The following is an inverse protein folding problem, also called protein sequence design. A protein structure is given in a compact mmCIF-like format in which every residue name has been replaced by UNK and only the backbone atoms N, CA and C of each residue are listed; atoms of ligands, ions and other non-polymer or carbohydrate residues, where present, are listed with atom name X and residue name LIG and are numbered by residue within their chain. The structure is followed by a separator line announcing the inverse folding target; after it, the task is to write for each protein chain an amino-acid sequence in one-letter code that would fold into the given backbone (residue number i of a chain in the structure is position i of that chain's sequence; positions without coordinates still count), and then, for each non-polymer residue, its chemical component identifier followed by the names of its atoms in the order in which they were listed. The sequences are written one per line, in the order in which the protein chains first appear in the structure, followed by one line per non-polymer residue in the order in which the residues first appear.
data_IF_994301165967
#
_entry.id   IF_994301165967
#
_cell.length_a   1.000
_cell.length_b   1.000
_cell.length_c   1.000
_cell.angle_alpha   90.00
_cell.angle_beta   90.00
_cell.angle_gamma   90.00
#
_symmetry.space_group_name_H-M   'P 1'
#
loop_
_entity.id
_entity.type
_entity.pdbx_description
1 polymer ?
#
# COMPACT_ATOMS: atom_id res chain seq x y z
N UNK A 1 17.68 -60.68 28.60
CA UNK A 1 17.56 -61.73 30.13
C UNK A 1 16.75 -61.69 30.69
N UNK A 2 16.06 -62.87 31.26
CA UNK A 2 14.55 -62.80 32.14
C UNK A 2 14.72 -62.89 33.46
N UNK A 3 13.74 -62.19 33.84
CA UNK A 3 13.64 -62.45 35.21
C UNK A 3 12.18 -61.31 35.89
N UNK A 4 11.20 -61.30 35.64
CA UNK A 4 10.50 -62.20 36.66
C UNK A 4 10.49 -61.69 38.63
N UNK A 5 9.50 -61.17 38.54
CA UNK A 5 9.11 -61.07 39.93
C UNK A 5 7.40 -60.39 40.06
N UNK A 6 6.47 -60.51 40.25
CA UNK A 6 4.82 -60.32 40.70
C UNK A 6 5.50 -60.55 42.24
N UNK A 7 4.46 -59.74 42.83
CA UNK A 7 4.33 -59.80 44.46
C UNK A 7 2.91 -59.01 44.54
N UNK A 8 2.22 -59.68 45.07
CA UNK A 8 0.74 -59.55 45.34
C UNK A 8 0.42 -59.65 47.06
N UNK A 9 0.39 -57.92 47.19
CA UNK A 9 -0.29 -58.10 48.74
C UNK A 9 -1.48 -57.22 48.60
N UNK A 10 -2.61 -58.21 49.61
CA UNK A 10 -3.54 -57.40 49.46
C UNK A 10 -3.80 -56.69 51.46
N UNK A 11 -4.17 -55.51 51.54
CA UNK A 11 -4.79 -55.70 52.88
C UNK A 11 -5.74 -54.01 53.18
N UNK A 12 -6.89 -54.27 53.32
CA UNK A 12 -7.92 -53.39 54.16
C UNK A 12 -8.09 -52.21 53.52
N UNK A 13 -9.94 -51.76 53.30
CA UNK A 13 -10.26 -50.49 53.32
C UNK A 13 -10.34 -50.11 54.81
N UNK A 14 -10.48 -48.52 54.67
CA UNK A 14 -11.53 -48.06 55.60
C UNK A 14 -11.68 -46.71 55.14
N UNK A 15 -13.47 -46.12 54.76
CA UNK A 15 -14.05 -45.48 54.10
C UNK A 15 -13.24 -43.83 54.58
N UNK A 16 -13.54 -42.96 53.43
CA UNK A 16 -14.70 -41.60 54.20
C UNK A 16 -15.13 -41.20 52.73
N UNK A 17 -16.41 -40.40 52.46
CA UNK A 17 -16.93 -39.21 51.65
C UNK A 17 -15.91 -38.97 50.27
N UNK A 18 -16.45 -38.65 49.43
CA UNK A 18 -16.66 -37.71 48.14
C UNK A 18 -17.61 -38.35 47.04
N UNK A 19 -19.06 -38.19 46.80
CA UNK A 19 -19.25 -37.68 45.10
C UNK A 19 -18.75 -38.24 44.15
N UNK A 20 -19.50 -39.46 43.70
CA UNK A 20 -19.43 -39.58 42.37
C UNK A 20 -20.66 -38.93 41.45
N UNK A 21 -19.88 -38.50 39.98
CA UNK A 21 -20.73 -37.40 39.27
C UNK A 21 -21.30 -38.60 38.80
N UNK A 22 -22.89 -38.61 38.51
CA UNK A 22 -23.80 -38.79 37.45
C UNK A 22 -24.08 -39.01 36.26
N UNK A 23 -23.73 -39.83 35.75
CA UNK A 23 -24.00 -39.93 34.25
C UNK A 23 -25.65 -39.21 34.40
N UNK A 24 -25.82 -38.47 33.16
CA UNK A 24 -26.91 -38.47 33.34
C UNK A 24 -27.35 -37.88 31.60
N UNK A 25 -27.61 -38.72 30.57
CA UNK A 25 -27.74 -38.66 29.40
C UNK A 25 -29.69 -38.92 29.40
N UNK A 26 -29.90 -37.31 29.22
CA UNK A 26 -31.48 -37.33 28.56
C UNK A 26 -31.56 -35.81 28.52
N UNK A 27 -31.52 -35.22 27.37
CA UNK A 27 -32.43 -33.92 26.79
C UNK A 27 -34.13 -34.62 26.58
N UNK A 28 -34.86 -33.55 27.29
CA UNK A 28 -36.58 -33.54 26.48
C UNK A 28 -36.45 -33.12 25.04
N UNK A 29 -37.06 -33.62 24.16
CA UNK A 29 -37.66 -32.94 23.00
C UNK A 29 -38.32 -31.96 23.31
N UNK A 30 -37.44 -31.02 22.53
CA UNK A 30 -38.51 -29.52 22.60
C UNK A 30 -38.80 -29.05 20.92
N UNK A 31 -39.13 -28.64 21.26
CA UNK A 31 -40.47 -28.12 19.37
C UNK A 31 -39.75 -27.87 18.20
N UNK A 32 -39.14 -29.07 17.16
CA UNK A 32 -38.77 -28.36 15.73
C UNK A 32 -38.75 -27.06 14.82
N UNK A 33 -38.07 -25.78 16.00
CA UNK A 33 -37.45 -24.88 15.21
C UNK A 33 -36.61 -25.20 14.92
N UNK A 34 -35.68 -25.22 13.71
CA UNK A 34 -34.34 -25.17 13.80
C UNK A 34 -34.12 -23.89 13.15
N UNK A 35 -33.76 -22.70 13.82
CA UNK A 35 -32.96 -21.67 14.07
C UNK A 35 -31.74 -22.28 13.25
N UNK A 36 -31.84 -21.52 12.23
CA UNK A 36 -29.83 -22.03 11.22
C UNK A 36 -29.60 -21.14 12.02
N UNK A 37 -28.32 -21.91 13.00
CA UNK A 37 -27.00 -20.82 13.03
C UNK A 37 -26.70 -20.28 12.34
N UNK A 38 -26.39 -19.09 12.53
CA UNK A 38 -25.87 -17.42 11.90
C UNK A 38 -24.37 -18.39 11.23
N UNK A 39 -24.71 -18.53 9.84
CA UNK A 39 -23.27 -18.54 9.04
C UNK A 39 -22.03 -18.05 9.96
N UNK A 40 -21.08 -19.32 10.35
CA UNK A 40 -19.74 -18.75 10.50
C UNK A 40 -18.63 -17.82 9.66
N UNK A 41 -18.22 -16.87 9.97
CA UNK A 41 -17.34 -15.58 9.10
C UNK A 41 -16.81 -15.49 9.64
N UNK A 42 -15.10 -15.53 9.00
CA UNK A 42 -13.89 -15.22 9.24
C UNK A 42 -13.90 -13.65 9.52
N UNK A 43 -12.63 -12.54 10.46
CA UNK A 43 -12.28 -11.66 10.44
C UNK A 43 -12.21 -11.49 8.95
N UNK A 44 -12.28 -10.59 7.82
CA UNK A 44 -11.89 -9.92 6.51
C UNK A 44 -10.35 -8.88 6.94
N UNK A 45 -10.20 -8.59 7.82
CA UNK A 45 -9.27 -7.49 9.06
C UNK A 45 -8.74 -8.26 9.62
N UNK A 46 -8.26 -9.59 10.30
CA UNK A 46 -7.67 -9.63 11.56
C UNK A 46 -6.37 -9.21 12.05
N UNK A 47 -6.21 -8.10 11.51
CA UNK A 47 -5.09 -7.36 11.53
C UNK A 47 -5.08 -5.94 11.72
N UNK A 48 -6.12 -4.93 12.40
CA UNK A 48 -6.64 -4.21 12.12
C UNK A 48 -5.54 -2.87 12.41
N UNK A 49 -5.93 -1.62 11.74
CA UNK A 49 -5.28 -0.64 12.22
C UNK A 49 -5.75 0.02 13.70
N UNK A 50 -4.18 0.24 14.79
CA UNK A 50 -4.31 0.74 15.58
C UNK A 50 -4.04 2.20 15.55
N UNK A 51 -3.35 2.73 14.82
CA UNK A 51 -3.57 4.04 14.46
C UNK A 51 -4.09 5.05 15.16
N UNK A 52 -3.35 6.05 15.74
CA UNK A 52 -4.20 7.55 16.23
C UNK A 52 -3.61 8.23 16.03
N UNK A 53 -4.48 9.39 14.98
CA UNK A 53 -4.11 10.99 14.87
C UNK A 53 -2.78 11.49 16.03
N UNK A 54 -1.45 12.19 15.40
CA UNK A 54 -0.91 12.89 16.30
C UNK A 54 -0.99 14.08 17.20
N UNK A 55 -0.89 14.45 18.14
CA UNK A 55 -1.60 15.61 18.71
C UNK A 55 -1.24 17.16 17.91
N UNK A 56 -1.94 17.45 17.26
CA UNK A 56 -1.84 18.79 16.08
C UNK A 56 -2.35 19.60 16.75
N UNK A 57 -1.61 21.00 16.49
CA UNK A 57 -2.09 22.42 16.41
C UNK A 57 -2.94 23.31 15.82
N UNK A 58 -3.95 23.64 15.40
CA UNK A 58 -4.76 24.48 14.30
C UNK A 58 -3.44 25.32 13.73
N UNK A 59 -3.32 25.00 12.38
CA UNK A 59 -2.19 25.76 11.60
C UNK A 59 -2.85 26.00 10.14
N UNK A 60 -2.44 27.83 10.45
CA UNK A 60 -3.09 28.54 9.31
C UNK A 60 -1.64 28.44 8.27
N UNK A 61 -1.26 28.56 7.13
CA UNK A 61 0.05 28.66 6.25
C UNK A 61 -0.75 29.74 5.54
N UNK A 62 0.39 30.91 5.17
CA UNK A 62 -0.50 32.34 4.20
C UNK A 62 0.86 32.60 3.77
N UNK A 63 0.19 33.64 2.66
CA UNK A 63 1.01 33.63 1.63
C UNK A 63 1.94 32.52 0.77
N UNK A 64 1.54 31.37 0.62
CA UNK A 64 1.93 30.85 0.30
C UNK A 64 1.58 30.14 -1.73
N UNK A 65 2.47 29.89 -2.35
CA UNK A 65 1.60 29.24 -3.66
C UNK A 65 1.03 28.08 -3.33
N UNK A 66 -0.07 27.50 -3.66
CA UNK A 66 -0.81 26.05 -3.33
C UNK A 66 -1.32 25.48 -4.31
N UNK A 67 -0.73 24.15 -4.49
CA UNK A 67 -0.88 23.18 -5.47
C UNK A 67 -1.35 22.49 -4.89
N UNK A 68 -3.30 22.61 -5.05
CA UNK A 68 -4.34 21.83 -4.35
C UNK A 68 -4.10 20.01 -4.36
N UNK A 69 -3.43 19.29 -5.54
CA UNK A 69 -3.60 17.87 -6.00
C UNK A 69 -4.71 17.75 -6.12
N UNK A 70 -5.82 18.36 -6.84
CA UNK A 70 -6.48 18.40 -7.81
C UNK A 70 -6.58 19.37 -9.31
N UNK A 71 -5.11 19.55 -9.39
CA UNK A 71 -5.13 20.45 -10.68
C UNK A 71 -5.46 21.71 -10.55
N UNK A 72 -5.30 22.60 -9.45
CA UNK A 72 -5.89 24.03 -9.07
C UNK A 72 -4.36 24.13 -8.14
N UNK A 73 -3.82 25.64 -8.81
CA UNK A 73 -3.04 26.54 -8.10
C UNK A 73 -3.77 28.06 -7.33
N UNK A 74 -3.02 28.58 -6.30
CA UNK A 74 -3.82 29.52 -5.92
C UNK A 74 -2.03 30.68 -5.23
N UNK A 75 -1.87 31.04 -5.92
CA UNK A 75 -0.92 32.33 -5.79
C UNK A 75 -1.37 33.21 -4.54
N UNK A 76 -0.04 33.13 -3.76
CA UNK A 76 -0.69 34.15 -2.12
C UNK A 76 -1.92 33.69 -1.82
N UNK A 77 -2.17 32.38 -2.00
CA UNK A 77 -3.01 31.41 -0.64
C UNK A 77 -2.97 31.28 0.69
N UNK A 78 -3.47 30.66 1.18
CA UNK A 78 -3.33 30.58 2.88
C UNK A 78 -4.56 29.04 2.50
N UNK A 79 -3.72 27.63 3.61
CA UNK A 79 -4.34 26.52 4.29
C UNK A 79 -4.35 26.67 5.44
N UNK A 80 -5.95 26.37 6.23
CA UNK A 80 -6.06 26.52 7.06
C UNK A 80 -6.33 24.34 7.78
N UNK A 81 -5.69 24.26 8.55
CA UNK A 81 -6.00 22.73 8.44
C UNK A 81 -5.91 22.76 10.40
N UNK A 82 -6.87 21.57 11.04
CA UNK A 82 -7.44 21.45 12.98
C UNK A 82 -7.95 20.05 12.81
N UNK A 83 -7.50 19.71 14.29
CA UNK A 83 -8.22 18.55 14.40
C UNK A 83 -7.93 17.46 13.31
N UNK A 84 -7.19 17.19 13.09
CA UNK A 84 -6.62 16.81 12.06
C UNK A 84 -7.13 16.69 10.26
N UNK A 85 -8.14 17.61 10.17
CA UNK A 85 -8.50 18.14 8.88
C UNK A 85 -8.13 19.37 8.62
N UNK A 86 -7.75 19.09 6.85
CA UNK A 86 -7.94 20.69 6.09
C UNK A 86 -9.65 21.03 6.32
N UNK A 87 -9.62 22.25 7.33
CA UNK A 87 -10.81 23.01 7.20
C UNK A 87 -10.81 24.01 5.96
N UNK A 88 -10.18 24.83 5.26
CA UNK A 88 -10.11 25.61 4.29
C UNK A 88 -8.87 26.04 3.53
N UNK A 89 -9.15 26.10 2.02
CA UNK A 89 -7.54 26.70 1.34
C UNK A 89 -8.37 27.97 0.34
N UNK A 90 -8.05 29.04 0.17
CA UNK A 90 -8.16 29.90 -0.58
C UNK A 90 -7.32 31.10 -0.50
N UNK A 91 -7.10 32.77 -0.31
CA UNK A 91 -6.25 33.59 -0.63
C UNK A 91 -6.70 34.58 0.78
N UNK A 92 -7.44 34.94 1.73
CA UNK A 92 -7.62 35.09 2.79
C UNK A 92 -8.49 34.40 4.36
N UNK A 93 -7.65 33.82 4.35
CA UNK A 93 -7.97 32.78 5.42
C UNK A 93 -8.11 33.54 6.71
N UNK A 94 -8.94 33.84 8.05
CA UNK A 94 -8.54 34.24 9.50
C UNK A 94 -8.03 32.80 10.04
N UNK A 95 -7.10 33.62 11.13
CA UNK A 95 -6.74 32.36 12.13
C UNK A 95 -7.46 31.87 13.02
N UNK A 96 -8.14 31.23 13.41
CA UNK A 96 -8.87 30.82 14.67
C UNK A 96 -7.89 31.28 15.60
N UNK A 97 -8.17 31.65 16.77
CA UNK A 97 -7.73 31.31 18.19
C UNK A 97 -7.06 30.17 18.73
N UNK A 98 -5.77 30.42 19.16
CA UNK A 98 -5.11 29.33 19.33
C UNK A 98 -4.23 29.06 18.10
N UNK A 99 -4.32 28.84 16.91
CA UNK A 99 -3.62 28.61 15.69
C UNK A 99 -2.45 29.30 15.35
N UNK A 100 -1.42 28.51 14.82
CA UNK A 100 0.05 28.84 14.54
C UNK A 100 -0.17 29.46 13.45
N UNK A 101 0.17 30.50 13.14
CA UNK A 101 0.21 31.33 11.86
C UNK A 101 1.54 31.44 11.19
N UNK A 102 2.05 30.62 9.98
CA UNK A 102 3.25 30.36 9.23
C UNK A 102 3.12 31.19 8.18
N UNK A 103 4.17 32.46 7.90
CA UNK A 103 3.90 32.94 7.00
C UNK A 103 5.28 32.56 5.85
N UNK A 104 4.37 32.10 4.28
CA UNK A 104 5.29 31.26 3.61
C UNK A 104 5.36 31.95 2.20
N UNK A 105 5.52 33.14 2.82
CA UNK A 105 6.03 34.08 1.47
C UNK A 105 7.34 33.10 0.56
N UNK A 106 7.00 33.35 -1.01
CA UNK A 106 8.18 32.55 -1.82
C UNK A 106 8.04 31.05 -1.42
N UNK A 107 7.62 30.77 -0.64
CA UNK A 107 7.07 28.80 -0.58
C UNK A 107 6.10 28.47 -1.12
N UNK A 108 6.04 27.13 -1.23
CA UNK A 108 5.06 26.37 -1.75
C UNK A 108 4.29 25.31 -0.64
N UNK A 109 2.99 25.05 -0.69
CA UNK A 109 2.33 23.60 -0.04
C UNK A 109 1.57 23.19 -0.98
N UNK A 110 1.91 21.78 -0.53
CA UNK A 110 0.73 20.51 -1.14
C UNK A 110 0.20 19.79 -0.49
N UNK A 111 -0.52 18.60 -0.98
CA UNK A 111 -1.07 18.02 -0.10
C UNK A 111 0.28 16.54 -0.42
N UNK A 112 0.71 16.30 1.07
CA UNK A 112 1.85 15.15 1.24
C UNK A 112 1.95 14.19 0.09
N UNK A 113 2.87 13.34 -0.15
CA UNK A 113 3.46 12.85 -1.10
C UNK A 113 2.48 11.23 -1.19
N UNK A 114 2.00 10.61 -1.84
CA UNK A 114 1.77 9.10 -1.58
C UNK A 114 2.17 8.32 -2.71
N UNK A 115 3.24 7.69 -2.05
CA UNK A 115 4.57 6.58 -2.80
C UNK A 115 3.30 5.25 -3.36
N UNK A 116 2.98 5.08 -3.85
CA UNK A 116 2.27 3.47 -4.49
C UNK A 116 2.98 2.62 -4.35
N UNK A 117 4.42 2.51 -4.75
CA UNK A 117 4.86 0.94 -4.87
C UNK A 117 6.29 1.58 -4.18
N UNK A 118 6.45 0.92 -3.10
CA UNK A 118 7.44 0.84 -1.90
C UNK A 118 7.82 -0.40 -1.49
N UNK A 119 8.79 -0.70 -1.36
CA UNK A 119 10.03 -1.96 -0.69
C UNK A 119 10.69 -1.80 1.14
N UNK A 120 9.74 -0.57 1.66
CA UNK A 120 10.70 0.02 2.75
C UNK A 120 9.46 -1.16 3.77
N UNK A 121 10.30 -1.30 5.24
CA UNK A 121 10.29 -2.02 6.01
C UNK A 121 9.98 -3.65 5.53
N UNK A 122 10.04 -3.95 4.28
CA UNK A 122 10.40 -5.50 3.97
C UNK A 122 11.56 -5.95 3.10
N UNK A 123 12.29 -4.52 2.46
CA UNK A 123 13.24 -4.64 2.34
C UNK A 123 13.96 -3.38 2.80
N UNK A 124 14.19 -3.27 4.28
CA UNK A 124 14.90 -1.89 5.13
C UNK A 124 16.21 -1.67 4.61
N UNK A 125 16.74 -0.50 5.29
CA UNK A 125 18.06 0.14 5.12
C UNK A 125 18.37 0.31 6.16
N UNK A 126 19.73 -0.72 6.33
CA UNK A 126 20.64 -1.00 5.15
C UNK A 126 20.52 -2.10 4.85
N UNK A 127 20.72 -2.82 3.40
CA UNK A 127 20.47 -3.54 2.71
C UNK A 127 21.38 -4.98 3.22
N UNK A 128 20.83 -5.80 4.31
CA UNK A 128 21.81 -7.08 4.28
C UNK A 128 20.75 -7.73 4.03
N UNK A 129 21.44 -9.10 3.08
CA UNK A 129 20.75 -10.27 3.21
C UNK A 129 19.61 -10.89 4.00
N UNK A 130 19.57 -10.54 5.17
CA UNK A 130 18.58 -11.15 6.76
C UNK A 130 17.24 -10.29 6.15
N UNK A 131 17.49 -8.81 5.41
CA UNK A 131 16.31 -8.09 5.52
C UNK A 131 15.95 -8.31 3.65
N UNK A 132 15.95 -9.55 4.08
CA UNK A 132 15.30 -9.61 2.23
C UNK A 132 13.82 -10.21 2.28
N UNK A 133 13.27 -9.91 2.94
CA UNK A 133 11.63 -9.89 3.26
C UNK A 133 10.33 -9.68 2.39
N UNK A 134 11.07 -8.95 1.21
CA UNK A 134 10.01 -8.50 0.08
C UNK A 134 9.44 -9.42 -0.98
N UNK A 135 9.97 -10.67 -1.07
CA UNK A 135 9.59 -11.74 -1.79
C UNK A 135 9.41 -13.28 -1.37
N UNK A 136 8.36 -13.61 -1.27
CA UNK A 136 8.67 -15.54 -0.53
C UNK A 136 8.24 -16.06 -2.00
N UNK A 137 9.59 -16.08 -2.22
CA UNK A 137 9.80 -16.54 -3.64
C UNK A 137 9.94 -18.96 -3.53
N UNK A 138 9.57 -19.17 -2.72
CA UNK A 138 9.40 -21.03 -2.84
C UNK A 138 7.77 -21.03 -3.75
N UNK A 139 6.78 -20.68 -3.68
CA UNK A 139 5.54 -20.69 -4.56
C UNK A 139 5.44 -19.55 -5.49
N UNK A 140 4.68 -19.95 -7.00
CA UNK A 140 4.51 -18.80 -7.85
C UNK A 140 3.18 -18.17 -7.43
N UNK A 141 2.44 -18.57 -6.69
CA UNK A 141 1.45 -18.41 -5.95
C UNK A 141 1.14 -18.56 -4.58
N UNK A 142 1.24 -17.41 -3.72
CA UNK A 142 1.37 -17.20 -2.65
C UNK A 142 0.44 -15.85 -2.18
N UNK A 143 -0.78 -15.87 -2.04
CA UNK A 143 -1.92 -15.14 -2.11
C UNK A 143 -1.96 -15.15 -0.23
N UNK A 144 -1.85 -16.27 0.33
CA UNK A 144 -1.89 -16.89 1.81
C UNK A 144 -0.67 -16.05 2.07
N UNK A 145 0.31 -14.73 1.85
CA UNK A 145 1.48 -14.11 2.52
C UNK A 145 1.41 -13.00 2.27
N UNK A 146 1.38 -11.89 3.45
CA UNK A 146 1.59 -10.26 3.75
C UNK A 146 1.98 -9.33 4.26
N UNK A 147 2.50 -8.56 3.65
CA UNK A 147 3.79 -7.49 3.40
C UNK A 147 3.96 -7.13 4.96
N UNK A 148 2.66 -6.79 5.27
CA UNK A 148 2.23 -6.29 6.80
C UNK A 148 2.61 -7.35 7.94
N UNK A 149 3.16 -8.23 7.69
CA UNK A 149 3.84 -9.15 8.68
C UNK A 149 5.22 -9.27 8.43
N UNK A 150 6.17 -8.44 7.68
CA UNK A 150 7.23 -8.32 7.26
C UNK A 150 8.00 -6.84 7.36
N UNK A 151 6.84 -5.62 7.44
CA UNK A 151 7.33 -4.63 7.60
C UNK A 151 7.50 -4.31 8.96
N UNK A 152 9.10 -4.11 8.85
CA UNK A 152 10.21 -3.31 9.99
C UNK A 152 9.88 -1.89 10.40
N UNK A 153 9.05 -1.72 11.27
CA UNK A 153 8.65 -0.16 11.75
C UNK A 153 9.59 0.78 11.74
N UNK A 154 10.91 0.39 12.44
CA UNK A 154 12.51 1.06 12.57
C UNK A 154 13.26 1.25 11.31
N UNK A 155 12.94 0.47 10.51
CA UNK A 155 13.55 0.84 9.13
C UNK A 155 13.61 2.42 8.95
N UNK A 156 14.72 3.08 9.08
CA UNK A 156 15.21 4.44 8.42
C UNK A 156 14.61 4.89 7.19
N UNK A 157 13.91 4.12 6.40
CA UNK A 157 14.02 4.25 5.10
C UNK A 157 12.35 5.47 5.42
N UNK A 158 11.78 5.20 6.25
CA UNK A 158 10.11 5.80 6.10
C UNK A 158 10.69 7.46 6.75
N UNK A 159 11.62 7.43 8.16
CA UNK A 159 11.98 9.07 8.35
C UNK A 159 12.16 9.54 7.12
N UNK A 160 13.38 8.89 6.41
CA UNK A 160 14.28 9.53 5.10
C UNK A 160 12.98 9.92 3.95
N UNK A 161 12.24 8.81 3.91
CA UNK A 161 10.79 9.67 2.85
C UNK A 161 10.38 10.97 3.16
N UNK A 162 9.62 10.60 4.61
CA UNK A 162 9.10 11.91 5.42
C UNK A 162 10.11 13.20 5.15
N UNK A 163 11.49 13.47 5.46
CA UNK A 163 11.56 14.42 5.58
C UNK A 163 12.54 15.18 4.12
N UNK A 164 13.31 14.07 3.51
CA UNK A 164 13.87 14.37 2.41
C UNK A 164 12.58 14.71 1.14
N UNK A 165 11.64 13.78 1.19
CA UNK A 165 11.04 13.61 -0.01
C UNK A 165 9.22 14.16 0.35
N UNK A 166 8.92 14.39 1.88
CA UNK A 166 7.52 14.80 2.17
C UNK A 166 6.94 13.61 1.55
N UNK A 167 7.00 12.35 2.22
CA UNK A 167 5.63 11.44 1.95
C UNK A 167 5.11 11.38 3.41
N UNK A 168 3.98 11.12 2.92
CA UNK A 168 3.35 10.79 4.19
C UNK A 168 1.89 9.95 4.06
N UNK A 169 2.07 9.11 3.03
CA UNK A 169 1.42 8.00 2.55
C UNK A 169 2.45 7.27 1.96
N UNK A 170 1.77 5.57 2.27
CA UNK A 170 3.18 4.47 1.43
C UNK A 170 1.94 3.43 1.06
N UNK A 171 2.33 2.23 -0.15
CA UNK A 171 2.07 1.54 0.10
C UNK A 171 3.12 0.27 0.38
N UNK A 172 3.29 -0.59 1.40
CA UNK A 172 4.18 -1.59 1.42
C UNK A 172 3.68 -2.68 0.35
N UNK A 173 4.44 -3.19 -0.25
CA UNK A 173 4.06 -4.72 -1.21
C UNK A 173 4.93 -5.90 -1.31
N UNK A 174 4.66 -7.06 -1.83
CA UNK A 174 5.93 -7.96 -1.97
C UNK A 174 6.36 -7.65 -3.38
N UNK A 175 7.38 -7.96 -3.60
CA UNK A 175 8.27 -7.49 -4.93
C UNK A 175 7.43 -8.20 -6.24
N UNK A 176 8.31 -8.99 -7.22
CA UNK A 176 7.63 -9.44 -8.36
C UNK A 176 8.09 -10.79 -9.06
N UNK A 177 8.46 -11.44 -7.62
CA UNK A 177 9.29 -12.64 -7.92
C UNK A 177 8.02 -13.66 -8.18
N UNK A 178 6.55 -13.28 -7.94
CA UNK A 178 5.83 -14.72 -8.14
C UNK A 178 4.65 -14.07 -8.73
N UNK A 179 3.75 -14.68 -9.70
CA UNK A 179 2.82 -14.33 -10.02
C UNK A 179 2.20 -13.70 -9.37
N UNK A 180 1.87 -14.60 -7.92
CA UNK A 180 0.84 -13.69 -6.84
C UNK A 180 1.50 -13.99 -5.62
N UNK A 181 1.95 -12.25 -5.52
CA UNK A 181 3.23 -12.24 -4.65
C UNK A 181 2.52 -12.11 -3.18
N UNK A 182 1.95 -11.74 -2.56
CA UNK A 182 0.66 -11.78 -1.28
C UNK A 182 0.23 -10.31 -1.43
N UNK A 183 -0.58 -9.87 -0.17
CA UNK A 183 -1.43 -9.35 0.30
C UNK A 183 -0.69 -7.15 0.26
N UNK A 184 -0.88 -6.13 -0.14
CA UNK A 184 -0.09 -5.16 0.24
C UNK A 184 -0.77 -4.76 1.61
N UNK A 185 -0.19 -3.59 2.22
CA UNK A 185 -0.42 -2.81 3.28
C UNK A 185 -0.34 -1.56 3.10
N UNK A 186 -1.33 -0.37 3.05
CA UNK A 186 -0.78 1.13 3.09
C UNK A 186 -0.40 1.71 4.47
N UNK A 187 -0.03 2.37 4.71
CA UNK A 187 0.65 3.11 5.75
C UNK A 187 0.77 4.03 5.95
N UNK A 188 0.24 5.31 6.98
CA UNK A 188 0.53 6.59 7.46
C UNK A 188 2.19 6.41 7.46
N UNK A 189 2.83 7.22 6.85
CA UNK A 189 4.78 7.45 7.36
C UNK A 189 4.47 8.21 8.61
N UNK A 190 4.49 7.72 9.66
CA UNK A 190 4.20 8.16 11.19
C UNK A 190 5.21 7.28 11.79
N UNK A 191 5.93 8.04 13.04
CA UNK A 191 6.38 6.88 13.65
C UNK A 191 5.36 5.96 14.51
N UNK A 192 5.60 4.53 14.55
CA UNK A 192 4.72 3.42 14.96
C UNK A 192 5.78 2.50 16.11
N UNK A 193 5.56 1.33 16.81
CA UNK A 193 6.16 0.43 17.46
C UNK A 193 5.69 -0.76 16.79
N UNK A 194 4.68 -0.63 16.24
CA UNK A 194 4.05 -2.22 15.37
C UNK A 194 3.63 -1.50 14.06
N UNK A 195 3.53 -2.52 13.02
CA UNK A 195 2.70 -2.04 11.94
C UNK A 195 1.95 -1.78 11.79
N UNK A 196 0.75 -2.07 12.48
CA UNK A 196 -0.57 -1.47 12.65
C UNK A 196 -0.76 -0.22 13.37
N UNK A 197 0.26 0.39 13.87
CA UNK A 197 0.40 1.51 14.44
C UNK A 197 0.53 2.26 13.56
N UNK A 198 0.86 1.86 12.39
CA UNK A 198 1.08 2.90 11.10
C UNK A 198 -0.26 2.70 10.37
N UNK A 199 -0.35 1.62 10.06
CA UNK A 199 -1.33 1.05 8.90
C UNK A 199 -2.90 1.90 9.25
N UNK A 200 -2.67 2.66 7.70
CA UNK A 200 -3.50 3.66 7.40
C UNK A 200 -5.41 3.20 7.32
N UNK A 201 -5.81 3.96 8.56
CA UNK A 201 -7.42 3.10 9.04
C UNK A 201 -8.14 3.24 7.57
N UNK A 202 -8.68 1.93 7.82
CA UNK A 202 -9.64 1.84 6.59
C UNK A 202 -9.35 1.57 5.11
N UNK A 203 -8.24 1.90 4.68
CA UNK A 203 -7.39 1.35 3.13
C UNK A 203 -7.60 0.10 3.09
N UNK A 204 -8.19 -0.36 2.21
CA UNK A 204 -8.29 -1.21 1.57
C UNK A 204 -6.70 -2.21 1.48
N UNK A 205 -6.81 -3.76 1.97
CA UNK A 205 -5.52 -4.36 1.47
C UNK A 205 -5.38 -4.84 -0.45
N UNK A 206 -4.13 -4.32 -0.89
CA UNK A 206 -3.87 -4.66 -2.13
C UNK A 206 -3.64 -6.56 -2.60
N UNK A 207 -3.81 -6.83 -3.50
CA UNK A 207 -2.78 -7.93 -4.11
C UNK A 207 -1.31 -7.82 -4.86
N UNK A 208 -0.60 -7.81 -4.61
CA UNK A 208 0.59 -7.81 -5.35
C UNK A 208 0.41 -9.00 -6.50
N UNK A 209 0.44 -8.33 -8.02
CA UNK A 209 0.76 -9.52 -9.07
C UNK A 209 1.58 -9.40 -9.83
N UNK A 210 2.23 -10.42 -10.68
CA UNK A 210 3.12 -9.92 -11.58
C UNK A 210 3.07 -10.54 -12.78
N UNK A 211 3.18 -10.08 -14.16
CA UNK A 211 3.39 -10.41 -15.62
C UNK A 211 4.85 -10.39 -15.94
N UNK A 212 5.07 -11.10 -17.05
CA UNK A 212 6.59 -11.00 -17.74
C UNK A 212 7.40 -11.70 -17.16
N UNK A 213 8.98 -11.34 -17.38
CA UNK A 213 10.29 -11.87 -16.90
C UNK A 213 10.72 -12.79 -15.95
N UNK A 214 10.27 -11.08 -14.79
CA UNK A 214 10.55 -11.72 -13.29
C UNK A 214 9.97 -13.17 -12.76
N UNK A 215 8.99 -13.48 -13.06
CA UNK A 215 8.14 -14.82 -12.30
C UNK A 215 8.58 -15.94 -13.08
N UNK A 216 8.73 -16.19 -14.51
CA UNK A 216 9.08 -16.89 -15.76
C UNK A 216 11.07 -16.81 -15.38
N UNK A 217 11.89 -15.64 -14.98
CA UNK A 217 12.77 -16.07 -14.51
C UNK A 217 13.46 -16.92 -13.25
N UNK A 218 12.60 -16.60 -12.25
CA UNK A 218 12.53 -17.24 -10.75
C UNK A 218 12.03 -18.74 -10.62
N UNK A 219 11.28 -18.89 -11.66
CA UNK A 219 11.25 -20.17 -11.55
C UNK A 219 11.53 -21.13 -12.82
N UNK A 220 12.12 -20.29 -13.90
CA UNK A 220 12.28 -20.97 -14.95
C UNK A 220 13.46 -21.78 -14.14
N UNK A 221 14.41 -20.55 -13.78
CA UNK A 221 16.24 -21.28 -12.85
C UNK A 221 15.65 -22.74 -11.88
N UNK A 222 14.32 -22.66 -11.53
CA UNK A 222 14.43 -23.78 -10.78
C UNK A 222 13.86 -24.74 -11.12
N UNK A 223 13.80 -25.00 -12.69
CA UNK A 223 12.78 -25.97 -13.28
C UNK A 223 11.37 -26.27 -13.13
N UNK A 224 10.97 -25.12 -12.78
CA UNK A 224 10.03 -25.09 -11.97
C UNK A 224 8.51 -24.00 -12.80
N UNK A 225 7.32 -24.36 -13.26
CA UNK A 225 6.61 -23.80 -13.84
C UNK A 225 5.84 -22.72 -12.70
N UNK A 226 5.97 -21.37 -13.12
CA UNK A 226 6.01 -20.61 -14.50
C UNK A 226 7.50 -20.90 -15.26
N UNK A 227 7.96 -20.50 -16.22
CA UNK A 227 9.19 -20.71 -17.04
C UNK A 227 9.26 -19.81 -18.36
N UNK A 228 7.64 -19.85 -18.83
CA UNK A 228 7.22 -19.02 -20.35
C UNK A 228 6.23 -17.77 -19.91
N UNK A 229 5.65 -16.82 -20.38
CA UNK A 229 4.75 -16.11 -20.48
C UNK A 229 3.62 -16.67 -20.16
N UNK A 230 3.64 -17.72 -21.50
CA UNK A 230 2.26 -18.75 -21.28
C UNK A 230 2.09 -18.97 -20.23
N UNK A 231 3.23 -19.87 -19.66
CA UNK A 231 2.99 -20.63 -18.09
C UNK A 231 2.67 -19.71 -17.00
N UNK A 232 3.16 -17.97 -16.72
CA UNK A 232 2.43 -16.95 -16.33
C UNK A 232 0.93 -17.07 -16.17
N UNK A 233 0.47 -16.90 -17.69
CA UNK A 233 -0.96 -16.64 -17.98
C UNK A 233 -1.65 -17.76 -17.08
N UNK A 234 -1.35 -19.27 -17.64
CA UNK A 234 -1.48 -20.28 -17.31
C UNK A 234 -1.97 -20.93 -15.61
N UNK A 235 -0.83 -20.23 -14.89
CA UNK A 235 -1.11 -20.48 -13.80
C UNK A 235 -1.88 -19.34 -13.21
N UNK A 236 -1.75 -18.42 -13.59
CA UNK A 236 -2.99 -17.14 -13.26
C UNK A 236 -4.21 -17.90 -13.39
N UNK A 237 -4.62 -18.33 -14.28
CA UNK A 237 -6.05 -18.58 -15.36
C UNK A 237 -6.33 -19.23 -14.14
N UNK A 238 -5.51 -20.95 -13.96
CA UNK A 238 -6.24 -21.77 -13.35
C UNK A 238 -5.88 -21.61 -12.01
N UNK A 239 -5.89 -20.77 -11.27
CA UNK A 239 -5.92 -20.36 -9.73
C UNK A 239 -7.13 -19.36 -10.07
N UNK A 240 -7.34 -18.31 -10.69
CA UNK A 240 -8.20 -17.44 -10.64
C UNK A 240 -9.85 -18.62 -11.02
N UNK A 241 -9.41 -19.47 -11.70
CA UNK A 241 -10.44 -20.98 -11.90
C UNK A 241 -10.91 -21.34 -10.09
N UNK A 242 -9.77 -21.48 -9.94
CA UNK A 242 -10.27 -21.98 -8.57
C UNK A 242 -10.58 -21.66 -7.37
N UNK A 243 -9.93 -19.67 -7.64
CA UNK A 243 -10.68 -18.55 -6.81
C UNK A 243 -11.72 -18.35 -6.88
N UNK A 244 -12.68 -18.65 -8.10
CA UNK A 244 -14.07 -18.07 -8.66
C UNK A 244 -15.24 -19.39 -8.21
N UNK A 245 -14.56 -20.54 -7.88
CA UNK A 245 -14.94 -21.80 -7.59
C UNK A 245 -15.33 -22.05 -5.51
N UNK A 246 -14.35 -21.36 -5.24
CA UNK A 246 -13.70 -21.50 -3.73
C UNK A 246 -15.36 -20.33 -3.75
N UNK A 247 -15.45 -19.08 -3.94
CA UNK A 247 -16.07 -18.14 -3.72
C UNK A 247 -17.57 -18.46 -3.81
N UNK A 248 -18.45 -19.25 -5.14
CA UNK A 248 -19.23 -19.65 -4.98
C UNK A 248 -19.04 -20.38 -4.12
N UNK A 249 -19.25 -21.44 -3.20
CA UNK A 249 -19.05 -22.34 -2.25
C UNK A 249 -19.45 -20.94 -1.31
N UNK A 250 -18.24 -20.54 -0.78
CA UNK A 250 -18.30 -19.85 0.16
C UNK A 250 -19.99 -18.25 0.19
N UNK A 251 -20.05 -17.89 -0.67
CA UNK A 251 -21.45 -17.43 -0.92
C UNK A 251 -22.43 -17.97 -1.19
N UNK A 252 -22.25 -19.84 -1.34
CA UNK A 252 -23.78 -19.93 -0.86
C UNK A 252 -23.75 -20.88 0.09
N UNK A 253 -22.96 -20.85 1.23
CA UNK A 253 -22.90 -20.83 1.98
C UNK A 253 -23.58 -20.04 3.36
N UNK A 254 -23.18 -18.99 2.98
CA UNK A 254 -23.11 -17.44 3.75
C UNK A 254 -24.68 -16.81 3.26
N UNK A 255 -25.19 -17.18 2.05
CA UNK A 255 -26.95 -17.22 1.84
C UNK A 255 -27.78 -18.42 2.49
N UNK A 256 -27.23 -19.22 2.05
CA UNK A 256 -28.21 -20.47 2.40
C UNK A 256 -28.26 -21.49 3.60
N UNK A 257 -27.02 -21.55 4.35
CA UNK A 257 -26.20 -21.95 5.77
C UNK A 257 -25.64 -23.48 5.24
N UNK A 258 -25.50 -24.56 6.39
CA UNK A 258 -25.28 -25.69 6.15
C UNK A 258 -23.84 -25.70 6.96
N UNK A 259 -23.05 -26.48 6.54
CA UNK A 259 -21.81 -26.79 6.76
C UNK A 259 -20.85 -25.82 6.18
N UNK A 260 -19.80 -25.06 6.73
CA UNK A 260 -19.02 -24.29 6.47
C UNK A 260 -18.25 -24.71 5.28
N UNK A 261 -17.29 -23.99 4.52
CA UNK A 261 -16.88 -24.93 3.25
C UNK A 261 -15.32 -25.09 4.00
N UNK A 262 -14.07 -25.89 3.42
CA UNK A 262 -13.18 -25.75 4.19
C UNK A 262 -12.74 -24.83 3.80
N UNK A 263 -11.62 -23.88 4.59
CA UNK A 263 -10.99 -22.68 4.55
C UNK A 263 -9.88 -22.85 3.65
N UNK A 264 -9.18 -21.41 2.97
CA UNK A 264 -7.82 -21.78 2.66
C UNK A 264 -7.49 -20.09 2.42
N UNK A 265 -6.66 -19.93 3.57
CA UNK A 265 -6.64 -17.88 3.27
C UNK A 265 -5.43 -17.25 2.05
N UNK A 266 -5.11 -18.38 1.07
CA UNK A 266 -4.58 -18.15 -0.34
C UNK A 266 -5.98 -17.73 -1.12
N UNK A 267 -6.94 -18.25 -0.70
CA UNK A 267 -8.26 -18.55 -1.99
C UNK A 267 -8.78 -17.13 -0.92
N UNK A 268 -8.70 -16.88 0.49
CA UNK A 268 -9.93 -15.87 1.30
C UNK A 268 -9.52 -14.76 0.13
N UNK A 269 -7.71 -14.11 -0.06
CA UNK A 269 -7.63 -13.40 -0.76
C UNK A 269 -7.89 -13.13 -1.77
N UNK A 270 -8.31 -14.11 -2.77
CA UNK A 270 -8.25 -14.19 -3.93
C UNK A 270 -10.22 -13.66 -4.35
N UNK A 271 -10.74 -15.05 -3.05
CA UNK A 271 -11.93 -14.54 -2.92
C UNK A 271 -12.63 -13.00 -2.99
N UNK A 272 -11.91 -12.22 -1.77
CA UNK A 272 -11.55 -11.04 -1.42
C UNK A 272 -11.42 -9.80 -3.27
N UNK A 273 -10.38 -10.36 -3.71
CA UNK A 273 -10.46 -9.86 -5.22
C UNK A 273 -11.29 -9.50 -5.97
N UNK A 274 -11.97 -10.69 -5.90
CA UNK A 274 -13.50 -10.99 -6.75
C UNK A 274 -14.85 -10.38 -5.73
N UNK A 275 -14.57 -10.19 -5.12
CA UNK A 275 -15.86 -9.46 -4.19
C UNK A 275 -15.53 -7.81 -3.97
N UNK A 276 -14.33 -7.14 -4.80
CA UNK A 276 -14.28 -5.66 -5.31
C UNK A 276 -13.32 -5.81 -3.75
N UNK A 277 -12.99 -6.35 -2.58
CA UNK A 277 -12.83 -5.68 -0.88
C UNK A 277 -11.46 -5.36 -1.24
N UNK A 278 -10.73 -6.09 -1.88
CA UNK A 278 -8.80 -5.85 -2.48
C UNK A 278 -8.53 -6.07 -3.65
N UNK A 279 -7.78 -4.81 -3.98
CA UNK A 279 -7.48 -3.94 -4.71
C UNK A 279 -5.90 -4.52 -5.13
N UNK A 280 -6.31 -4.94 -6.96
CA UNK A 280 -4.89 -5.55 -7.73
C UNK A 280 -4.17 -4.98 -7.92
N UNK A 281 -2.82 -4.67 -7.29
CA UNK A 281 -1.35 -4.40 -7.74
C UNK A 281 -0.69 -4.94 -8.88
N UNK A 282 -0.78 -5.03 -10.11
CA UNK A 282 -0.04 -5.64 -10.71
C UNK A 282 1.12 -4.90 -11.69
N UNK A 283 2.48 -5.96 -11.02
CA UNK A 283 3.54 -5.33 -11.87
C UNK A 283 3.89 -6.03 -13.20
N UNK A 284 3.99 -5.06 -14.03
CA UNK A 284 3.58 -5.65 -15.55
C UNK A 284 4.42 -4.36 -16.41
N UNK A 285 5.49 -4.67 -17.65
CA UNK A 285 6.20 -3.85 -18.23
C UNK A 285 5.58 -3.47 -19.48
N UNK A 286 5.20 -4.45 -20.28
CA UNK A 286 5.20 -4.40 -21.61
C UNK A 286 3.58 -4.64 -21.83
N UNK A 287 3.27 -3.71 -22.76
CA UNK A 287 1.87 -3.08 -23.55
C UNK A 287 0.79 -4.49 -23.64
N UNK A 288 1.47 -5.39 -24.59
CA UNK A 288 0.66 -6.94 -24.81
C UNK A 288 0.17 -7.99 -23.58
N UNK A 289 1.28 -7.36 -22.59
CA UNK A 289 0.98 -8.72 -21.29
C UNK A 289 0.31 -7.79 -20.48
N UNK A 290 -0.19 -6.46 -20.37
CA UNK A 290 -1.08 -5.68 -19.63
C UNK A 290 -2.63 -6.26 -20.50
N UNK A 291 -2.14 -5.90 -21.91
CA UNK A 291 -3.43 -6.73 -22.48
C UNK A 291 -4.27 -7.77 -22.23
N UNK A 292 -3.39 -9.05 -22.10
CA UNK A 292 -3.10 -10.14 -21.88
C UNK A 292 -4.19 -10.35 -20.59
N UNK A 293 -3.78 -9.46 -19.07
CA UNK A 293 -3.85 -9.42 -18.22
C UNK A 293 -5.44 -8.84 -18.09
N UNK A 294 -5.82 -7.94 -18.37
CA UNK A 294 -6.99 -6.83 -18.91
C UNK A 294 -8.15 -7.84 -19.25
N UNK A 295 -7.92 -9.11 -20.01
CA UNK A 295 -8.55 -9.70 -20.78
C UNK A 295 -9.08 -11.51 -19.86
N UNK A 296 -8.10 -11.37 -19.15
CA UNK A 296 -7.93 -12.31 -17.98
C UNK A 296 -8.93 -11.81 -16.86
N UNK A 297 -8.77 -10.55 -16.51
CA UNK A 297 -9.43 -9.49 -15.57
C UNK A 297 -11.07 -9.40 -15.97
N UNK A 298 -11.26 -9.41 -17.27
CA UNK A 298 -12.66 -9.67 -17.61
C UNK A 298 -13.15 -11.28 -17.54
N UNK A 299 -12.64 -12.13 -17.86
CA UNK A 299 -12.66 -13.54 -17.96
C UNK A 299 -12.68 -14.08 -16.48
N UNK A 300 -12.54 -13.37 -15.67
CA UNK A 300 -12.91 -14.37 -14.00
C UNK A 300 -13.61 -13.04 -13.33
N UNK A 301 -13.79 -11.92 -13.95
CA UNK A 301 -14.39 -10.41 -12.93
C UNK A 301 -14.17 -10.03 -12.17
N UNK A 302 -12.58 -10.02 -12.03
CA UNK A 302 -11.80 -9.22 -11.24
C UNK A 302 -11.32 -7.71 -12.41
N UNK A 303 -10.51 -6.98 -11.00
CA UNK A 303 -10.79 -5.43 -11.90
C UNK A 303 -9.04 -4.99 -11.44
N UNK A 304 -7.97 -4.57 -12.37
CA UNK A 304 -6.80 -4.93 -12.30
C UNK A 304 -7.09 -2.84 -12.13
N UNK A 305 -6.58 -3.13 -10.59
CA UNK A 305 -6.95 -1.23 -9.96
C UNK A 305 -5.40 -0.14 -10.68
N UNK A 306 -4.10 -0.68 -10.76
CA UNK A 306 -3.25 -0.38 -10.85
C UNK A 306 -1.94 -1.52 -11.77
N UNK A 307 -1.47 -0.92 -13.12
CA UNK A 307 -0.22 -1.74 -13.38
C UNK A 307 0.94 -1.07 -12.66
N UNK A 308 1.86 -1.80 -12.25
CA UNK A 308 3.27 -1.23 -11.86
C UNK A 308 4.93 -1.26 -12.59
N UNK A 309 4.91 -0.11 -12.60
CA UNK A 309 6.02 0.05 -13.92
C UNK A 309 5.88 0.83 -15.03
N UNK A 310 4.50 -0.02 -15.74
CA UNK A 310 3.82 -0.14 -16.23
C UNK A 310 4.87 0.39 -18.01
N UNK A 311 6.08 0.31 -18.41
CA UNK A 311 6.84 0.85 -18.92
C UNK A 311 6.46 0.98 -20.49
N UNK A 312 5.46 0.23 -21.08
CA UNK A 312 4.88 0.69 -22.63
C UNK A 312 3.76 1.04 -22.43
N UNK A 313 3.11 1.50 -20.75
CA UNK A 313 1.41 1.92 -20.78
C UNK A 313 1.09 3.03 -22.35
N UNK A 314 1.75 3.98 -22.22
CA UNK A 314 1.64 4.95 -23.41
C UNK A 314 1.26 4.25 -24.81
N UNK A 315 1.17 3.12 -25.07
CA UNK A 315 1.02 2.31 -26.42
C UNK A 315 -0.50 1.97 -25.97
N UNK A 316 -1.11 1.49 -24.70
CA UNK A 316 -2.62 1.52 -24.38
C UNK A 316 -2.99 1.99 -23.49
N UNK A 317 -3.27 3.66 -23.78
CA UNK A 317 -3.76 4.48 -22.53
C UNK A 317 -5.26 3.98 -22.86
N UNK A 318 -5.69 4.05 -24.63
CA UNK A 318 -7.31 3.86 -24.63
C UNK A 318 -7.72 3.25 -23.57
N UNK A 319 -6.95 1.32 -23.53
CA UNK A 319 -7.48 0.09 -22.97
C UNK A 319 -7.33 0.30 -21.38
N UNK A 320 -6.20 1.00 -20.78
CA UNK A 320 -6.19 1.29 -19.37
C UNK A 320 -7.14 2.51 -19.20
N UNK A 321 -7.72 3.15 -20.11
CA UNK A 321 -9.10 4.25 -19.19
C UNK A 321 -10.18 3.82 -19.69
N UNK A 322 -10.26 2.23 -20.85
CA UNK A 322 -11.60 2.47 -20.94
C UNK A 322 -11.74 0.79 -19.93
N UNK A 323 -10.74 0.49 -19.01
CA UNK A 323 -11.03 -0.41 -18.09
C UNK A 323 -10.68 -0.03 -16.47
N UNK A 324 -10.61 1.28 -16.46
CA UNK A 324 -10.58 2.59 -15.65
C UNK A 324 -9.62 2.12 -14.59
N UNK A 325 -8.30 1.41 -14.88
CA UNK A 325 -7.09 1.16 -14.59
C UNK A 325 -5.95 2.18 -14.43
N UNK A 326 -5.27 2.10 -13.57
CA UNK A 326 -4.17 3.47 -13.12
C UNK A 326 -3.14 2.53 -13.82
N UNK A 327 -1.79 3.40 -14.08
CA UNK A 327 -0.45 3.13 -14.38
C UNK A 327 0.11 3.79 -13.42
N UNK A 328 0.94 3.07 -12.65
CA UNK A 328 1.84 3.46 -11.74
C UNK A 328 3.81 3.36 -12.75
N UNK A 329 4.25 4.39 -13.31
CA UNK A 329 5.30 4.57 -14.07
C UNK A 329 6.58 5.12 -13.09
N UNK A 330 7.68 4.70 -13.38
CA UNK A 330 8.90 5.78 -13.54
C UNK A 330 9.16 6.85 -14.44
N UNK A 331 9.55 7.95 -13.99
CA UNK A 331 10.08 8.95 -14.80
C UNK A 331 11.23 8.62 -16.10
N UNK A 332 11.99 7.71 -15.45
CA UNK A 332 12.97 7.14 -16.73
C UNK A 332 13.82 6.10 -16.37
N UNK A 333 13.42 5.20 -15.21
CA UNK A 333 14.13 4.14 -15.15
C UNK A 333 13.40 2.88 -16.04
N UNK A 334 14.27 2.69 -17.37
CA UNK A 334 14.55 1.42 -18.23
C UNK A 334 15.46 1.35 -19.10
N UNK A 335 14.99 0.38 -19.62
CA UNK A 335 16.34 -0.34 -20.51
C UNK A 335 17.80 -1.10 -19.78
N UNK A 336 17.00 -1.78 -18.21
CA UNK A 336 17.48 -2.58 -17.62
C UNK A 336 17.42 -3.87 -18.17
N UNK A 337 16.26 -4.72 -18.87
CA UNK A 337 16.00 -5.85 -19.16
C UNK A 337 15.32 -5.63 -20.84
N UNK A 338 15.22 -6.75 -21.54
CA UNK A 338 14.51 -6.61 -22.72
C UNK A 338 13.15 -6.17 -22.54
N UNK A 339 12.05 -6.86 -21.65
CA UNK A 339 10.80 -6.23 -21.42
C UNK A 339 10.89 -4.41 -20.68
N UNK A 340 11.99 -3.95 -20.17
CA UNK A 340 11.68 -2.94 -20.16
C UNK A 340 12.37 -1.86 -20.85
N UNK A 341 12.91 -2.50 -22.23
CA UNK A 341 13.51 -1.50 -23.22
C UNK A 341 13.21 -0.52 -24.18
N UNK A 342 11.65 -0.69 -23.98
CA UNK A 342 10.73 0.52 -24.88
C UNK A 342 10.27 1.41 -24.15
N UNK A 343 10.95 1.55 -22.99
CA UNK A 343 10.80 2.74 -22.18
C UNK A 343 10.78 4.57 -22.69
N UNK A 344 9.96 5.34 -22.46
CA UNK A 344 10.78 7.23 -22.79
C UNK A 344 9.98 7.81 -21.45
N UNK A 345 10.43 8.84 -21.35
CA UNK A 345 10.08 10.03 -20.89
C UNK A 345 8.79 10.89 -20.71
N UNK A 346 8.20 10.39 -21.70
CA UNK A 346 6.74 10.70 -21.99
C UNK A 346 5.88 10.23 -21.88
N UNK A 347 5.89 8.75 -21.23
CA UNK A 347 4.78 7.88 -21.17
C UNK A 347 3.79 8.63 -19.67
N UNK A 348 4.44 9.25 -18.77
CA UNK A 348 3.38 9.61 -17.86
C UNK A 348 2.51 10.90 -18.79
N UNK A 349 2.59 11.89 -19.57
CA UNK A 349 2.41 12.82 -19.95
C UNK A 349 1.61 12.46 -20.95
N UNK A 350 1.68 11.40 -21.73
CA UNK A 350 0.99 10.62 -22.90
C UNK A 350 -0.41 9.92 -22.16
N UNK A 351 -0.27 9.41 -20.95
CA UNK A 351 -1.36 8.79 -20.29
C UNK A 351 -2.25 9.93 -19.76
N UNK A 352 -1.77 10.85 -19.23
CA UNK A 352 -2.28 11.92 -18.32
C UNK A 352 -3.21 12.40 -20.00
N UNK A 353 -2.64 13.21 -21.33
CA UNK A 353 -3.25 13.35 -22.38
C UNK A 353 -3.97 12.33 -22.51
N UNK A 354 -4.03 11.29 -22.58
CA UNK A 354 -5.06 10.24 -23.12
C UNK A 354 -6.62 10.23 -22.18
N UNK A 355 -6.25 10.47 -20.66
CA UNK A 355 -7.25 10.84 -19.91
C UNK A 355 -7.81 9.66 -19.24
N UNK A 356 -6.11 8.55 -19.22
CA UNK A 356 -6.14 7.64 -18.13
C UNK A 356 -5.54 7.88 -17.40
N UNK A 357 -5.96 7.13 -16.52
CA UNK A 357 -5.42 7.13 -14.86
C UNK A 357 -3.40 6.78 -14.67
N UNK A 358 -3.27 8.51 -14.49
CA UNK A 358 -1.70 7.97 -14.53
C UNK A 358 -1.04 8.47 -13.29
N UNK A 359 -0.07 7.77 -12.85
CA UNK A 359 0.83 8.06 -11.20
C UNK A 359 2.08 7.89 -11.49
N UNK A 360 3.12 8.19 -10.57
CA UNK A 360 4.50 7.98 -10.05
C UNK A 360 4.57 6.77 -9.39
N UNK A 361 5.36 6.05 -9.01
CA UNK A 361 6.45 5.38 -7.79
C UNK A 361 7.76 5.61 -8.04
N UNK A 362 8.59 5.17 -6.85
CA UNK A 362 9.44 4.69 -6.65
C UNK A 362 10.29 3.59 -6.62
N UNK A 363 9.80 2.67 -6.34
CA UNK A 363 10.33 1.25 -6.23
C UNK A 363 12.02 1.38 -5.64
N UNK A 364 12.56 2.38 -5.25
CA UNK A 364 13.44 2.47 -4.81
C UNK A 364 13.91 3.30 -3.49
N UNK A 365 14.75 3.05 -2.48
CA UNK A 365 14.99 3.56 -0.95
C UNK A 365 15.03 4.84 -1.14
N UNK A 366 16.45 5.34 -2.41
CA UNK A 366 15.89 6.78 -2.67
C UNK A 366 15.21 7.52 -3.31
N UNK A 367 14.88 6.89 -4.22
CA UNK A 367 13.95 7.89 -5.40
C UNK A 367 12.67 7.88 -4.65
N UNK A 368 12.19 7.21 -3.41
CA UNK A 368 10.85 7.77 -2.80
C UNK A 368 11.09 8.97 -1.99
N UNK A 369 13.03 9.19 -1.83
CA UNK A 369 12.60 10.76 -1.47
C UNK A 369 12.90 11.47 -2.49
N UNK A 370 12.84 11.46 -3.33
CA UNK A 370 13.34 12.75 -4.77
C UNK A 370 11.33 12.15 -5.98
N UNK A 371 10.48 11.81 -5.45
CA UNK A 371 9.50 11.89 -6.37
C UNK A 371 9.04 13.09 -7.00
N UNK A 372 9.27 14.12 -6.20
CA UNK A 372 8.93 15.19 -6.91
C UNK A 372 9.82 16.08 -7.67
N UNK A 373 10.78 15.14 -7.81
CA UNK A 373 11.96 15.66 -9.17
C UNK A 373 11.90 14.31 -10.19
N UNK A 374 11.64 13.80 -9.85
CA UNK A 374 11.07 12.73 -11.17
C UNK A 374 9.45 12.75 -11.61
N UNK A 375 8.90 13.37 -11.13
CA UNK A 375 7.80 14.82 -12.26
C UNK A 375 8.13 15.53 -12.65
N UNK A 376 9.56 16.34 -12.13
CA UNK A 376 9.78 17.29 -13.12
C UNK A 376 11.18 17.20 -14.00
N UNK A 377 11.50 15.72 -13.96
CA UNK A 377 11.96 14.69 -15.42
C UNK A 377 10.81 14.43 -16.31
N UNK A 378 9.74 14.46 -16.08
CA UNK A 378 8.04 13.95 -16.40
C UNK A 378 8.17 15.29 -17.46
N UNK A 379 7.93 16.05 -16.51
CA UNK A 379 7.62 17.88 -17.14
C UNK A 379 8.91 18.24 -18.21
N UNK A 380 9.80 17.78 -18.14
CA UNK A 380 10.56 18.01 -18.87
C UNK A 380 10.89 17.33 -20.06
N UNK A 381 10.62 16.07 -19.86
CA UNK A 381 10.32 15.51 -21.50
C UNK A 381 9.34 15.54 -22.16
N UNK A 382 8.18 16.08 -21.24
CA UNK A 382 7.07 16.50 -22.13
C UNK A 382 7.11 17.65 -22.95
N UNK A 383 7.12 18.40 -22.15
CA UNK A 383 7.80 19.72 -22.83
C UNK A 383 8.49 19.80 -24.24
N UNK A 384 9.79 19.17 -24.17
CA UNK A 384 10.47 18.70 -25.41
C UNK A 384 9.69 17.84 -26.14
N UNK A 385 8.87 17.22 -26.25
CA UNK A 385 7.66 16.36 -26.58
C UNK A 385 6.65 17.33 -27.03
N UNK A 386 6.53 18.73 -26.68
CA UNK A 386 5.16 19.38 -27.11
C UNK A 386 4.03 18.91 -26.63
N UNK A 387 3.87 18.28 -25.37
CA UNK A 387 2.75 18.25 -24.65
C UNK A 387 2.75 18.97 -22.77
N UNK A 388 2.40 20.36 -23.01
CA UNK A 388 2.21 21.11 -21.95
C UNK A 388 1.15 20.57 -21.29
N UNK A 389 1.85 20.18 -19.71
CA UNK A 389 1.56 20.16 -18.90
C UNK A 389 1.38 21.24 -17.59
N UNK A 390 0.40 21.53 -17.31
CA UNK A 390 0.92 22.33 -15.95
C UNK A 390 1.16 21.93 -14.75
N UNK A 391 2.07 22.41 -14.11
CA UNK A 391 2.97 22.38 -12.64
C UNK A 391 1.66 21.46 -11.56
N UNK A 392 0.70 22.35 -11.40
CA UNK A 392 -0.13 21.99 -10.73
C UNK A 392 -1.37 20.45 -10.84
N UNK A 393 -1.28 20.48 -12.40
CA UNK A 393 -1.72 19.18 -13.06
C UNK A 393 -0.72 17.96 -12.59
N UNK A 394 0.45 17.77 -12.77
CA UNK A 394 1.17 17.07 -12.59
C UNK A 394 1.38 16.64 -11.40
N UNK A 395 1.13 17.58 -10.17
CA UNK A 395 1.20 16.87 -8.75
C UNK A 395 0.42 16.00 -8.75
N UNK A 396 -1.36 15.82 -9.54
CA UNK A 396 -1.97 14.87 -8.84
C UNK A 396 -1.39 13.22 -9.04
N UNK A 397 -0.10 13.50 -10.06
CA UNK A 397 1.00 11.26 -10.15
C UNK A 397 1.52 11.04 -8.90
N UNK A 398 1.80 12.32 -8.17
CA UNK A 398 2.26 11.81 -7.03
C UNK A 398 1.51 11.90 -5.42
N UNK A 399 0.05 12.43 -5.47
CA UNK A 399 -0.97 12.59 -5.10
C UNK A 399 -1.91 12.35 -4.80
N UNK A 400 -3.24 13.00 -6.16
CA UNK A 400 -4.28 12.62 -5.79
C UNK A 400 -4.55 10.67 -6.74
N UNK A 401 -3.46 10.64 -7.43
CA UNK A 401 -3.64 9.56 -8.20
C UNK A 401 -3.48 8.51 -7.49
N UNK A 402 -2.21 8.69 -7.14
CA UNK A 402 -2.22 7.16 -6.58
C UNK A 402 -2.49 6.97 -5.26
N UNK A 403 -3.44 7.99 -4.32
CA UNK A 403 -4.59 7.82 -3.44
C UNK A 403 -5.61 6.96 -4.03
N UNK A 404 -5.94 7.41 -5.70
CA UNK A 404 -7.33 6.82 -5.75
C UNK A 404 -7.15 5.56 -6.44
N UNK A 405 -5.82 4.89 -6.74
CA UNK A 405 -5.45 3.93 -7.08
C UNK A 405 -5.11 2.86 -5.59
N UNK A 406 -5.17 3.58 -4.48
CA UNK A 406 -5.19 2.74 -3.46
C UNK A 406 -6.49 2.81 -2.65
N UNK A 407 -7.53 3.78 -3.11
CA UNK A 407 -8.56 3.36 -3.10
C UNK A 407 -9.11 4.58 -1.36
N UNK A 408 -8.41 5.41 -1.04
CA UNK A 408 -8.32 6.23 -0.16
C UNK A 408 -8.16 8.00 -0.52
N UNK A 409 -8.02 7.94 -1.81
CA UNK A 409 -8.74 9.66 -2.24
C UNK A 409 -9.96 10.45 -1.65
N UNK A 410 -10.87 9.82 -1.09
CA UNK A 410 -11.68 10.02 -0.07
C UNK A 410 -11.64 10.87 1.13
N UNK A 411 -9.79 10.44 1.62
CA UNK A 411 -9.47 10.36 3.02
C UNK A 411 -8.51 11.46 2.21
N UNK A 412 -7.80 11.29 1.36
CA UNK A 412 -6.46 12.03 1.00
C UNK A 412 -5.66 12.85 0.00
N UNK A 413 -4.81 12.54 -0.30
CA UNK A 413 -3.96 13.19 -1.76
C UNK A 413 -4.76 14.19 -2.30
N UNK A 414 -5.47 15.32 -1.71
CA UNK A 414 -5.65 16.41 -1.99
C UNK A 414 -5.68 17.68 -1.04
N UNK A 415 -6.05 19.14 -0.98
CA UNK A 415 -6.09 20.01 -0.04
C UNK A 415 -7.53 20.61 -0.28
N UNK A 416 -8.54 19.77 -0.09
CA UNK A 416 -9.60 19.85 0.09
C UNK A 416 -10.52 19.82 1.33
N UNK A 417 -11.07 20.85 1.81
CA UNK A 417 -11.81 20.79 2.81
C UNK A 417 -12.87 19.46 3.72
N UNK A 418 -12.36 18.92 4.65
CA UNK A 418 -12.99 17.77 5.47
C UNK A 418 -12.04 16.86 4.79
N UNK A 419 -10.82 16.48 4.49
CA UNK A 419 -9.88 15.35 3.75
C UNK A 419 -8.82 15.33 4.96
N UNK A 420 -7.90 14.44 5.51
CA UNK A 420 -6.78 14.45 6.57
C UNK A 420 -5.69 15.80 5.99
N UNK A 421 -5.37 16.53 7.14
CA UNK A 421 -3.89 17.49 6.90
C UNK A 421 -3.23 16.95 6.60
N UNK A 422 -3.10 15.59 5.63
CA UNK A 422 -1.36 15.48 4.95
C UNK A 422 -1.04 17.07 4.32
N UNK A 423 0.23 17.86 4.71
CA UNK A 423 0.20 18.57 4.17
C UNK A 423 2.20 19.14 3.98
N UNK A 424 2.68 19.41 3.14
CA UNK A 424 4.19 19.92 3.03
C UNK A 424 3.77 21.01 2.52
N UNK A 425 4.98 21.98 3.26
CA UNK A 425 5.44 22.83 3.49
C UNK A 425 6.32 23.27 2.29
N UNK A 426 7.27 23.37 1.41
CA UNK A 426 8.15 23.49 0.68
C UNK A 426 8.94 24.67 0.79
N UNK A 427 10.11 25.06 0.96
CA UNK A 427 11.23 25.78 0.81
C UNK A 427 11.65 26.65 -0.55
N UNK A 428 10.77 26.29 -1.49
CA UNK A 428 10.73 26.62 -2.92
C UNK A 428 9.53 26.04 -3.78
N UNK A 429 9.68 25.64 -5.10
CA UNK A 429 9.23 25.67 -6.04
C UNK A 429 9.34 24.13 -5.70
N UNK A 430 8.37 23.27 -5.45
CA UNK A 430 8.68 21.96 -5.43
C UNK A 430 9.33 20.99 -6.42
N UNK A 431 9.48 21.25 -7.58
CA UNK A 431 9.77 20.81 -9.01
C UNK A 431 11.22 21.12 -9.05
N UNK A 432 12.18 21.77 -8.32
CA UNK A 432 13.14 22.97 -7.99
C UNK A 432 14.30 20.99 -7.51
N UNK A 433 15.37 20.62 -7.58
CA UNK A 433 16.31 20.43 -7.51
C UNK A 433 16.97 20.70 -6.12
N UNK A 434 16.85 21.91 -5.95
CA UNK A 434 17.19 22.72 -4.67
C UNK A 434 16.10 23.14 -3.65
N UNK A 435 14.92 22.65 -4.00
CA UNK A 435 13.85 22.53 -2.96
C UNK A 435 13.90 21.26 -2.17
N UNK A 436 13.38 21.45 -0.74
CA UNK A 436 13.39 20.25 0.45
C UNK A 436 11.96 20.84 1.20
N UNK A 437 11.58 19.61 1.37
CA UNK A 437 10.52 19.94 2.78
C UNK A 437 11.02 20.72 3.81
N UNK A 438 9.95 21.61 4.03
CA UNK A 438 10.48 22.61 4.90
C UNK A 438 10.28 22.16 6.82
N UNK A 439 8.63 21.98 6.10
CA UNK A 439 7.73 21.28 7.19
C UNK A 439 6.86 20.13 6.82
N UNK A 440 6.48 19.66 7.33
CA UNK A 440 5.92 18.19 7.09
C UNK A 440 4.74 17.78 8.13
N UNK A 441 3.15 17.73 7.69
CA UNK A 441 2.50 17.34 8.74
C UNK A 441 1.68 16.33 8.18
N UNK A 442 1.28 15.25 8.92
CA UNK A 442 0.58 14.04 9.29
C UNK A 442 -0.93 14.41 9.65
N UNK A 443 -2.02 14.55 9.02
CA UNK A 443 -3.14 14.41 10.21
C UNK A 443 -3.10 15.66 11.07
N UNK A 444 -2.51 16.55 10.53
CA UNK A 444 -2.05 18.25 11.10
C UNK A 444 -1.23 17.72 11.99
N UNK A 445 -0.66 17.28 12.52
CA UNK A 445 0.32 17.20 13.18
C UNK A 445 1.79 17.58 12.80
N UNK A 446 2.66 18.06 13.44
CA UNK A 446 3.97 18.54 12.77
C UNK A 446 5.01 17.01 13.19
N UNK A 447 5.59 16.82 12.16
CA UNK A 447 6.26 15.25 12.40
C UNK A 447 7.74 15.59 11.46
N UNK A 448 7.63 16.33 10.82
CA UNK A 448 8.98 16.72 10.25
C UNK A 448 8.88 18.59 10.37
N UNK A 449 10.56 18.93 10.90
CA UNK A 449 10.38 20.09 10.78
C UNK A 449 12.07 21.05 10.61
N UNK A 450 12.65 21.04 9.26
CA UNK A 450 13.63 21.38 9.39
C UNK A 450 14.47 22.74 10.04
N UNK A 451 13.86 23.19 10.54
CA UNK A 451 14.50 24.49 11.53
C UNK A 451 14.44 23.78 13.30
N UNK A 452 14.00 22.88 13.75
CA UNK A 452 13.72 21.71 14.41
C UNK A 452 14.96 20.64 14.87
N UNK A 453 15.77 20.27 15.21
CA UNK A 453 16.36 19.13 15.31
C UNK A 453 15.76 18.13 16.44
N UNK A 454 14.80 18.55 17.01
CA UNK A 454 13.89 17.93 17.70
C UNK A 454 12.85 16.82 16.85
N UNK A 455 12.36 17.78 15.87
CA UNK A 455 11.66 17.32 14.80
C UNK A 455 12.35 16.53 13.55
N UNK A 456 13.47 16.14 13.93
CA UNK A 456 14.34 15.50 12.54
C UNK A 456 13.73 14.01 13.09
N UNK A 457 13.58 13.21 11.93
CA UNK A 457 13.42 11.79 12.27
C UNK A 457 14.56 11.01 12.17
N UNK A 458 15.27 10.48 13.27
CA UNK A 458 15.94 9.52 13.59
C UNK A 458 15.81 8.36 14.06
N UNK A 459 16.04 7.22 13.35
CA UNK A 459 16.00 5.80 14.01
C UNK A 459 16.51 5.83 15.07
N UNK A 460 15.98 4.68 15.75
CA UNK A 460 16.78 4.22 17.05
C UNK A 460 17.51 3.13 16.72
N UNK A 461 17.46 2.89 16.01
CA UNK A 461 18.20 1.95 15.21
C UNK A 461 19.97 2.34 14.94
N UNK A 462 19.56 3.71 14.38
CA UNK A 462 20.72 4.38 13.90
C UNK A 462 21.63 5.17 15.30
N UNK A 463 21.32 5.01 16.39
CA UNK A 463 21.70 5.76 17.85
C UNK A 463 22.76 4.90 17.68
N UNK A 464 24.03 5.47 18.09
CA UNK A 464 25.29 4.93 18.35
C UNK A 464 25.95 4.71 16.98
N UNK A 465 25.45 4.20 16.37
CA UNK A 465 26.22 3.71 14.83
C UNK A 465 27.18 5.18 14.27
N UNK A 466 28.34 4.92 14.29
CA UNK A 466 29.35 6.03 13.68
C UNK A 466 28.97 6.28 12.43
N UNK A 467 28.68 8.04 12.27
CA UNK A 467 27.98 8.41 11.12
C UNK A 467 26.55 7.97 10.46
N UNK A 468 25.81 7.51 11.12
CA UNK A 468 24.29 7.17 10.51
C UNK A 468 23.32 8.25 11.79
N UNK A 469 23.46 8.00 12.75
CA UNK A 469 22.95 8.48 14.12
C UNK A 469 23.42 10.34 14.81
N UNK A 470 24.53 9.92 15.20
CA UNK A 470 25.40 10.68 16.17
C UNK A 470 25.19 12.51 15.75
N UNK A 471 24.98 12.89 14.37
CA UNK A 471 25.18 14.19 13.68
C UNK A 471 23.63 14.57 12.51
N UNK A 472 22.87 13.75 12.82
CA UNK A 472 21.95 14.48 11.91
C UNK A 472 20.77 15.02 12.88
#
# INVERSE_FOLDING_TARGET
MVSIMVATTALSACTDGGSRPRSASARPAGDGGSEKAAPVRYARDPYPSTYHAYPGVPTLLRNVTVFDGEGHRIDGGSVLFADGKVVAVGTALEAPAGAQVIDGQGKFVTPGIVDIHSHLGDYPTPSVQAHSDGNEATSPITADVWAEHSVWPQDPGFGRALANGGVTTLQILPGSANLMGGRSVVLKNVYGRTMQAMKFPGAPYGLKMACGENPKRVYGSRNQKPSTRMGNVAVDRQTWARAAAYKRKWDKYERDGGDPPERDIAMDTLRGVLSGEILVQNHCYRADEMAIVLDMAKEFGYHVTAFHHAVEAYKIADLLKANGTCAAVWADWYGFKMESYDGIGENLAILEKSGACATIHSDDENGIQRLNQEVAKVLSSAHHAGIDIAPEVAWKWLSLGPAKALGIDAQTGSLRPGKMADVVLWNGNPFSVYTRPEKVWVDGALLYDADNPRLRPVSDFELGQPGEGDVK
#
